data_IF_658704007335
#
_entry.id   IF_658704007335
#
_cell.length_a   1.000
_cell.length_b   1.000
_cell.length_c   1.000
_cell.angle_alpha   90.00
_cell.angle_beta   90.00
_cell.angle_gamma   90.00
#
_symmetry.space_group_name_H-M   'P 1'
#
loop_
_entity.id
_entity.type
_entity.pdbx_description
1 polymer ?
#
# COMPACT_ATOMS: atom_id res chain seq x y z
N UNK A 1 32.52 7.23 10.60
CA UNK A 1 33.31 6.89 9.24
C UNK A 1 33.86 7.87 8.00
N UNK A 2 35.18 6.92 7.53
CA UNK A 2 35.81 7.83 6.88
C UNK A 2 35.47 8.34 5.48
N UNK A 3 35.30 9.07 4.75
CA UNK A 3 35.14 9.13 3.34
C UNK A 3 35.58 8.53 2.52
N UNK A 4 36.88 7.79 2.89
CA UNK A 4 37.10 6.82 1.31
C UNK A 4 36.37 5.40 1.68
N UNK A 5 36.35 4.99 3.19
CA UNK A 5 35.27 4.25 3.50
C UNK A 5 33.77 4.19 3.17
N UNK A 6 33.30 5.63 3.07
CA UNK A 6 32.19 5.71 2.80
C UNK A 6 31.91 5.84 0.82
N UNK A 7 33.48 6.33 0.18
CA UNK A 7 33.20 6.16 -1.13
C UNK A 7 33.65 4.50 -1.56
N UNK A 8 34.12 3.97 -1.05
CA UNK A 8 34.00 1.98 -0.82
C UNK A 8 33.18 1.43 -1.57
N UNK A 9 32.50 2.06 -0.24
CA UNK A 9 30.88 0.79 -0.03
C UNK A 9 29.74 1.59 -0.80
N UNK A 10 29.91 3.13 -1.18
CA UNK A 10 29.14 3.70 -2.44
C UNK A 10 29.48 2.48 -3.74
N UNK A 11 30.79 2.64 -3.58
CA UNK A 11 31.46 2.20 -5.30
C UNK A 11 30.95 0.13 -5.11
N UNK A 12 31.00 -0.09 -3.94
CA UNK A 12 31.12 -1.72 -4.11
C UNK A 12 29.61 -2.43 -4.20
N UNK A 13 28.67 -0.95 -3.32
CA UNK A 13 27.16 -1.47 -3.25
C UNK A 13 26.80 -0.55 -4.54
N UNK A 14 26.92 0.10 -5.55
CA UNK A 14 26.85 0.18 -6.48
C UNK A 14 25.91 0.92 -6.71
N UNK A 15 25.42 2.01 -5.70
CA UNK A 15 24.37 2.85 -5.35
C UNK A 15 24.29 3.99 -6.11
N UNK A 16 25.12 4.49 -6.79
CA UNK A 16 25.11 5.58 -7.61
C UNK A 16 26.44 5.32 -8.87
N UNK A 17 26.69 6.01 -10.05
CA UNK A 17 27.96 6.14 -10.71
C UNK A 17 28.75 7.14 -9.90
N UNK A 18 30.19 6.39 -10.22
CA UNK A 18 31.45 7.03 -9.32
C UNK A 18 32.19 8.68 -9.59
N UNK A 19 31.27 8.98 -10.68
CA UNK A 19 31.72 10.27 -11.14
C UNK A 19 30.78 10.86 -10.68
N UNK A 20 29.38 10.62 -10.03
CA UNK A 20 28.48 11.60 -9.72
C UNK A 20 29.08 11.61 -7.83
N UNK A 21 29.27 10.74 -7.54
CA UNK A 21 30.26 10.66 -6.16
C UNK A 21 31.61 11.10 -5.81
N UNK A 22 32.79 11.15 -6.73
CA UNK A 22 33.67 12.20 -6.54
C UNK A 22 33.25 13.60 -7.03
N UNK A 23 32.17 13.80 -7.18
CA UNK A 23 32.08 15.65 -7.55
C UNK A 23 31.44 15.95 -6.68
N UNK A 24 30.61 14.86 -5.84
CA UNK A 24 30.09 15.33 -4.50
C UNK A 24 31.01 15.15 -3.62
N UNK A 25 31.84 14.51 -3.53
CA UNK A 25 32.93 14.33 -2.48
C UNK A 25 34.01 15.26 -2.84
N UNK A 26 34.30 16.05 -4.04
CA UNK A 26 35.19 16.85 -4.31
C UNK A 26 34.25 18.27 -3.76
N UNK A 27 32.88 18.78 -3.95
CA UNK A 27 32.46 19.85 -3.04
C UNK A 27 32.48 19.86 -2.12
N UNK A 28 32.38 18.76 -1.21
CA UNK A 28 32.09 18.00 0.13
C UNK A 28 33.77 18.58 0.70
N UNK A 29 34.93 18.48 0.39
CA UNK A 29 36.23 19.31 0.89
C UNK A 29 36.24 20.51 0.15
N UNK A 30 35.86 21.10 -0.67
CA UNK A 30 36.02 22.51 -0.97
C UNK A 30 35.38 23.50 -0.36
N UNK A 31 34.29 22.99 0.82
CA UNK A 31 33.58 23.70 1.42
C UNK A 31 34.29 23.37 3.47
N UNK A 32 35.40 23.05 3.26
CA UNK A 32 36.01 23.05 4.38
C UNK A 32 35.76 21.93 5.41
N UNK A 33 35.03 20.98 4.55
CA UNK A 33 34.95 19.65 5.88
C UNK A 33 36.13 18.87 5.54
N UNK A 34 35.88 17.72 6.64
CA UNK A 34 37.48 16.65 7.06
C UNK A 34 36.61 15.42 6.39
N UNK A 35 37.77 14.97 5.73
CA UNK A 35 38.00 13.26 5.32
C UNK A 35 37.21 12.28 6.55
N UNK A 36 37.71 13.20 7.72
CA UNK A 36 37.08 12.03 8.64
C UNK A 36 35.80 11.99 9.06
N UNK A 37 34.64 13.14 8.77
CA UNK A 37 33.44 13.23 8.97
C UNK A 37 32.29 12.30 7.32
N UNK A 38 32.52 11.04 7.50
CA UNK A 38 32.26 10.35 6.42
C UNK A 38 30.32 10.53 6.63
N UNK A 39 30.15 10.55 7.88
CA UNK A 39 28.80 10.76 8.42
C UNK A 39 28.07 11.99 7.58
N UNK A 40 28.88 12.97 7.84
CA UNK A 40 28.39 14.51 6.95
C UNK A 40 28.24 14.36 5.55
N UNK A 41 29.15 13.49 4.84
CA UNK A 41 29.19 13.18 3.86
C UNK A 41 27.61 12.63 3.41
N UNK A 42 27.48 11.52 4.06
CA UNK A 42 26.07 10.49 3.96
C UNK A 42 25.08 11.46 4.21
N UNK A 43 24.91 12.20 4.92
CA UNK A 43 23.83 13.15 4.98
C UNK A 43 24.07 14.47 3.37
N UNK A 44 24.97 14.86 3.41
CA UNK A 44 24.44 15.52 2.25
C UNK A 44 24.52 14.84 1.02
N UNK A 45 24.49 13.71 0.97
CA UNK A 45 24.23 12.55 -0.23
C UNK A 45 22.74 12.36 -0.18
N UNK A 46 22.21 12.14 0.72
CA UNK A 46 20.41 12.06 1.48
C UNK A 46 19.74 13.60 1.02
N UNK A 47 20.34 15.27 1.39
CA UNK A 47 20.05 16.21 1.14
C UNK A 47 19.87 16.37 -0.41
N UNK A 48 20.96 15.70 -1.10
CA UNK A 48 21.04 16.16 -2.72
C UNK A 48 20.33 15.20 -3.36
N UNK A 49 19.84 14.34 -2.50
CA UNK A 49 18.99 13.29 -3.54
C UNK A 49 19.50 11.69 -4.24
N UNK A 50 20.96 11.97 -4.15
CA UNK A 50 22.16 11.01 -4.53
C UNK A 50 21.97 9.82 -3.84
N UNK A 51 21.32 9.71 -2.76
CA UNK A 51 21.24 8.61 -1.51
C UNK A 51 19.65 8.65 -1.42
N UNK A 52 19.06 7.05 -0.67
CA UNK A 52 17.86 7.18 0.23
C UNK A 52 18.58 7.45 1.60
N UNK A 53 17.02 7.70 2.61
CA UNK A 53 17.38 7.59 3.77
C UNK A 53 17.86 5.73 4.26
N UNK A 54 17.06 5.06 3.37
CA UNK A 54 17.38 3.60 3.41
C UNK A 54 18.92 3.04 3.06
N UNK A 55 19.39 3.65 1.77
CA UNK A 55 20.77 3.11 1.16
C UNK A 55 21.64 4.16 2.33
N UNK A 56 21.38 5.08 3.13
CA UNK A 56 22.21 5.49 4.32
C UNK A 56 22.71 5.13 5.33
N UNK A 57 21.05 4.43 5.61
CA UNK A 57 21.51 3.62 7.46
C UNK A 57 22.19 2.53 6.83
N UNK A 58 21.41 1.77 5.53
CA UNK A 58 22.77 0.32 4.98
C UNK A 58 24.38 0.38 5.47
N UNK A 59 24.65 2.08 4.42
CA UNK A 59 26.62 2.48 4.31
C UNK A 59 26.36 2.58 5.85
N UNK A 60 25.57 3.22 7.15
CA UNK A 60 26.17 3.06 8.12
C UNK A 60 26.58 2.20 9.16
N UNK A 61 25.48 1.31 9.04
CA UNK A 61 25.42 -0.08 9.51
C UNK A 61 26.59 -0.96 8.46
N UNK A 62 27.07 -0.56 7.71
CA UNK A 62 28.41 -1.35 7.27
C UNK A 62 27.85 -2.49 6.19
N UNK A 63 26.68 -2.43 5.87
CA UNK A 63 26.43 -2.95 4.67
C UNK A 63 25.67 -2.13 3.70
N UNK A 64 26.96 -2.27 2.31
CA UNK A 64 26.23 -1.07 1.55
C UNK A 64 25.36 -1.12 0.21
N UNK A 65 25.09 -2.86 0.29
CA UNK A 65 24.07 -2.93 -1.03
C UNK A 65 24.90 -3.70 -1.71
N UNK A 66 24.43 -3.85 -3.32
CA UNK A 66 23.11 -4.09 -3.65
C UNK A 66 22.42 -4.99 -3.33
N UNK A 67 21.21 -4.77 -1.88
CA UNK A 67 20.45 -4.71 -1.40
C UNK A 67 19.17 -6.10 -2.39
N UNK A 68 19.65 -7.46 -2.41
CA UNK A 68 18.89 -7.75 -3.63
C UNK A 68 17.86 -9.02 -3.34
N UNK A 69 16.31 -8.72 -3.64
CA UNK A 69 15.34 -9.72 -3.12
C UNK A 69 14.95 -10.52 -4.51
N UNK A 70 15.16 -11.77 -4.91
CA UNK A 70 15.36 -12.44 -6.48
C UNK A 70 16.17 -11.76 -7.14
N UNK A 71 14.97 -11.49 -8.15
CA UNK A 71 15.67 -10.83 -9.55
C UNK A 71 15.89 -9.34 -9.54
N UNK A 72 15.31 -8.43 -8.44
CA UNK A 72 15.04 -7.39 -8.02
C UNK A 72 15.86 -6.66 -7.30
N UNK A 73 17.10 -5.22 -7.68
CA UNK A 73 17.55 -4.64 -6.90
C UNK A 73 16.68 -3.48 -6.17
N UNK A 74 16.85 -3.67 -4.08
CA UNK A 74 16.09 -2.90 -3.60
C UNK A 74 16.89 -1.37 -3.17
N UNK A 75 16.42 -0.30 -3.35
CA UNK A 75 16.93 1.03 -3.47
C UNK A 75 16.33 1.28 -2.32
N UNK A 76 14.87 1.68 -2.34
CA UNK A 76 14.35 2.61 -1.07
C UNK A 76 13.13 2.04 -0.12
N UNK A 77 12.97 1.99 1.12
CA UNK A 77 11.97 1.70 1.51
C UNK A 77 10.32 2.47 1.81
N UNK A 78 9.97 2.51 1.36
CA UNK A 78 8.55 3.36 1.20
C UNK A 78 7.39 2.99 2.50
N UNK A 79 7.33 1.84 3.21
CA UNK A 79 6.11 1.88 4.27
C UNK A 79 7.07 0.56 4.95
N UNK A 80 6.52 0.02 5.79
CA UNK A 80 6.25 -0.74 7.51
C UNK A 80 5.27 -0.74 7.61
N UNK A 81 4.23 -1.68 7.64
CA UNK A 81 3.31 -2.05 8.47
C UNK A 81 3.02 -3.77 8.52
N UNK A 82 2.09 -3.54 9.58
CA UNK A 82 1.79 -5.53 9.85
C UNK A 82 1.77 -6.41 8.81
N UNK A 83 1.10 -5.85 7.86
CA UNK A 83 1.11 -6.69 6.14
C UNK A 83 2.59 -6.75 5.58
N UNK A 84 3.53 -6.16 6.62
CA UNK A 84 4.87 -6.77 5.51
C UNK A 84 5.12 -4.95 5.32
N UNK A 85 6.38 -5.12 4.36
CA UNK A 85 6.98 -3.78 3.92
C UNK A 85 7.40 -3.75 2.90
N UNK A 86 6.96 -2.27 2.35
CA UNK A 86 6.98 -2.04 0.16
C UNK A 86 8.52 -1.47 0.49
N UNK A 87 8.87 -1.72 -0.47
CA UNK A 87 9.88 -1.41 -1.37
C UNK A 87 9.55 -0.65 -2.65
N UNK A 88 10.80 0.12 -2.72
CA UNK A 88 10.88 0.31 -4.45
C UNK A 88 12.33 -0.38 -4.86
N UNK A 89 11.95 -1.39 -5.84
CA UNK A 89 12.87 -1.71 -6.58
C UNK A 89 13.19 -1.83 -8.43
N UNK A 90 14.07 -2.60 -8.28
CA UNK A 90 14.30 -2.76 -10.06
C UNK A 90 14.51 -3.90 -10.55
N UNK A 91 14.13 -4.12 -11.57
CA UNK A 91 14.15 -5.50 -12.24
C UNK A 91 15.47 -5.11 -13.34
N UNK A 92 16.71 -5.70 -12.97
CA UNK A 92 18.18 -4.79 -13.56
C UNK A 92 18.06 -5.26 -14.57
N UNK A 93 18.20 -6.02 -15.57
CA UNK A 93 18.14 -7.07 -16.72
C UNK A 93 16.71 -6.15 -17.59
N UNK A 94 15.61 -5.84 -17.45
CA UNK A 94 14.71 -5.05 -17.94
C UNK A 94 14.65 -3.43 -18.08
N UNK A 95 15.01 -3.30 -16.65
CA UNK A 95 15.24 -1.58 -16.35
C UNK A 95 13.82 -1.22 -15.81
N UNK A 96 12.88 -2.26 -15.48
CA UNK A 96 12.14 -2.20 -14.89
C UNK A 96 11.32 -1.52 -13.31
N UNK A 97 10.88 -0.62 -12.98
CA UNK A 97 10.82 0.03 -11.61
C UNK A 97 9.41 -0.71 -11.14
N UNK A 98 9.43 -1.42 -9.98
CA UNK A 98 8.60 -2.23 -9.37
C UNK A 98 8.48 -1.73 -7.91
N UNK A 99 7.36 -1.88 -7.51
CA UNK A 99 7.35 -1.97 -5.94
C UNK A 99 7.22 -3.54 -5.45
N UNK A 100 8.29 -3.35 -4.58
CA UNK A 100 8.22 -4.76 -3.63
C UNK A 100 7.39 -5.23 -2.54
N UNK A 101 6.43 -5.79 -2.30
CA UNK A 101 5.61 -5.85 -1.30
C UNK A 101 6.54 -7.46 -0.63
N UNK A 102 7.03 -6.84 0.81
CA UNK A 102 7.73 -7.98 1.49
C UNK A 102 6.59 -8.45 2.62
N UNK A 103 6.12 -9.90 2.91
CA UNK A 103 5.85 -10.30 3.98
C UNK A 103 5.83 -10.73 5.07
N UNK A 104 5.17 -10.66 6.28
CA UNK A 104 5.56 -10.30 8.07
C UNK A 104 6.57 -12.32 7.49
N UNK A 105 7.81 -12.29 8.72
CA UNK A 105 8.41 -13.41 8.80
C UNK A 105 8.07 -14.37 9.19
N UNK A 106 6.76 -14.12 10.24
CA UNK A 106 6.32 -14.82 11.19
C UNK A 106 4.97 -15.81 10.49
N UNK A 107 4.24 -14.57 9.18
CA UNK A 107 3.13 -15.44 8.50
C UNK A 107 4.19 -16.54 7.34
N UNK A 108 5.07 -15.86 6.90
CA UNK A 108 6.18 -16.60 5.80
C UNK A 108 6.57 -18.23 6.47
N UNK A 109 6.95 -18.02 7.90
CA UNK A 109 6.88 -19.50 8.55
C UNK A 109 6.18 -20.21 9.02
N UNK A 110 5.11 -19.89 9.11
CA UNK A 110 3.92 -20.78 9.07
C UNK A 110 3.95 -21.44 8.52
N UNK A 111 3.60 -22.78 8.06
CA UNK A 111 2.65 -23.50 6.53
C UNK A 111 1.80 -23.57 6.06
N UNK A 112 1.01 -23.01 7.00
CA UNK A 112 -0.81 -23.04 6.74
C UNK A 112 -1.03 -21.66 6.30
N UNK A 113 -0.39 -20.78 7.27
CA UNK A 113 -0.75 -19.37 6.52
C UNK A 113 0.09 -18.76 5.21
N UNK A 114 1.49 -19.61 5.04
CA UNK A 114 2.30 -19.16 4.23
C UNK A 114 0.98 -19.90 2.48
N UNK A 115 1.34 -20.78 2.51
CA UNK A 115 -0.16 -21.92 1.69
C UNK A 115 -1.38 -20.99 1.31
N UNK A 116 -2.09 -20.19 2.24
CA UNK A 116 -2.59 -19.74 2.26
C UNK A 116 -2.42 -18.38 1.66
N UNK A 117 -1.45 -17.23 2.18
CA UNK A 117 -0.89 -16.17 1.34
C UNK A 117 -0.70 -16.51 -0.12
N UNK A 118 -0.03 -17.87 -0.28
CA UNK A 118 0.71 -18.13 -1.73
C UNK A 118 -1.03 -18.34 -2.63
N UNK A 119 -1.66 -18.81 -2.09
CA UNK A 119 -2.92 -18.84 -3.05
C UNK A 119 -3.79 -17.60 -3.11
N UNK A 120 -3.46 -16.59 -2.47
CA UNK A 120 -4.51 -15.49 -2.35
C UNK A 120 -3.23 -14.30 -3.51
N UNK A 121 -2.18 -14.57 -3.32
CA UNK A 121 -1.20 -13.59 -4.18
C UNK A 121 -1.31 -14.68 -5.36
N UNK A 122 -1.84 -15.63 -6.09
CA UNK A 122 -2.13 -16.42 -7.03
C UNK A 122 -3.10 -15.60 -8.18
N UNK A 123 -4.13 -15.26 -6.91
CA UNK A 123 -5.28 -14.78 -7.98
C UNK A 123 -4.82 -13.24 -8.05
N UNK A 124 -3.73 -12.51 -7.38
CA UNK A 124 -3.32 -11.14 -7.74
C UNK A 124 -2.92 -11.06 -8.29
N UNK A 125 -1.98 -11.98 -8.81
CA UNK A 125 -1.17 -12.43 -10.56
C UNK A 125 -2.30 -12.14 -11.80
N UNK A 126 -3.35 -13.17 -11.30
CA UNK A 126 -4.12 -13.08 -12.60
C UNK A 126 -4.94 -11.65 -12.35
N UNK A 127 -5.15 -10.50 -11.66
CA UNK A 127 -6.07 -9.30 -11.57
C UNK A 127 -5.13 -8.60 -12.93
N UNK A 128 -5.53 -8.01 -13.70
CA UNK A 128 -5.86 -6.73 -14.58
C UNK A 128 -7.01 -5.99 -15.00
N UNK A 129 -6.85 -5.42 -14.33
CA UNK A 129 -8.18 -3.92 -14.25
C UNK A 129 -7.40 -3.06 -13.70
N UNK A 130 -7.70 -1.53 -14.46
CA UNK A 130 -7.56 -0.19 -13.60
C UNK A 130 -7.58 0.10 -12.59
N UNK A 131 -8.43 -0.42 -11.90
CA UNK A 131 -8.50 0.55 -10.53
C UNK A 131 -8.43 -0.83 -9.30
N UNK A 132 -7.19 -1.41 -10.07
CA UNK A 132 -6.74 -2.73 -8.83
C UNK A 132 -5.14 -2.69 -9.46
N UNK A 133 -4.48 -2.38 -8.25
CA UNK A 133 -3.01 -2.51 -8.37
C UNK A 133 -2.37 -3.99 -8.69
N UNK A 134 -1.36 -3.54 -10.42
CA UNK A 134 -1.37 -4.98 -10.71
C UNK A 134 -0.14 -5.50 -10.20
N UNK A 135 -0.41 -6.81 -9.69
CA UNK A 135 0.74 -7.68 -9.51
C UNK A 135 1.39 -8.26 -10.48
N UNK A 136 2.75 -8.17 -10.51
CA UNK A 136 3.40 -8.86 -11.54
C UNK A 136 3.86 -10.22 -11.30
N UNK A 137 4.60 -10.55 -10.26
CA UNK A 137 5.09 -11.32 -9.84
C UNK A 137 4.91 -12.30 -8.37
N UNK A 138 4.96 -13.29 -7.75
CA UNK A 138 5.27 -13.56 -6.57
C UNK A 138 6.34 -14.97 -6.51
N UNK A 139 6.95 -13.97 -5.72
CA UNK A 139 8.12 -15.18 -5.59
C UNK A 139 8.42 -15.50 -3.61
N UNK A 140 10.04 -16.62 -3.51
CA UNK A 140 9.99 -16.89 -2.51
C UNK A 140 11.50 -16.73 -2.39
N UNK A 141 11.92 -16.55 -1.27
CA UNK A 141 13.09 -16.21 -1.36
C UNK A 141 13.87 -16.72 -0.13
N UNK A 142 13.81 -17.92 0.49
CA UNK A 142 14.40 -18.68 1.67
C UNK A 142 12.99 -18.85 2.27
N UNK A 143 13.12 -18.10 3.40
CA UNK A 143 11.96 -18.13 4.48
C UNK A 143 11.00 -16.49 3.99
N UNK A 144 10.88 -16.15 3.17
CA UNK A 144 10.29 -14.72 2.58
C UNK A 144 9.26 -14.95 1.77
N UNK A 145 8.32 -14.49 1.68
CA UNK A 145 7.38 -14.35 0.58
C UNK A 145 7.40 -13.06 0.09
N UNK A 146 7.71 -12.49 -1.19
CA UNK A 146 7.31 -11.04 -1.67
C UNK A 146 6.35 -11.12 -2.87
N UNK A 147 5.70 -10.23 -3.03
CA UNK A 147 5.49 -9.83 -4.13
C UNK A 147 5.90 -8.49 -5.10
N UNK A 148 6.03 -8.76 -6.49
CA UNK A 148 6.33 -7.78 -7.78
C UNK A 148 5.15 -6.96 -7.80
N UNK A 149 5.13 -5.79 -7.69
CA UNK A 149 4.02 -4.95 -7.96
C UNK A 149 4.54 -3.68 -9.49
N UNK A 150 3.09 -3.36 -9.55
CA UNK A 150 3.14 -1.71 -10.26
C UNK A 150 4.12 -0.81 -9.51
N UNK A 151 4.65 -0.16 -10.06
CA UNK A 151 6.06 1.01 -9.43
C UNK A 151 4.82 2.14 -9.13
N UNK A 152 3.37 2.39 -8.07
CA UNK A 152 2.92 3.90 -8.22
C UNK A 152 3.33 4.80 -7.37
N UNK A 153 3.64 5.66 -8.42
CA UNK A 153 3.90 6.94 -7.59
C UNK A 153 2.75 7.94 -6.96
N UNK A 154 2.20 8.41 -6.24
CA UNK A 154 1.31 8.51 -5.82
C UNK A 154 0.83 8.86 -4.33
N UNK A 155 0.07 8.42 -3.65
CA UNK A 155 -0.59 8.53 -1.91
C UNK A 155 -1.70 7.92 -1.68
N UNK A 156 -1.61 7.01 -0.22
CA UNK A 156 -2.79 6.57 -0.26
C UNK A 156 -4.08 7.63 0.33
N UNK A 157 -5.29 7.11 -0.30
CA UNK A 157 -6.63 7.71 0.26
C UNK A 157 -6.52 8.54 1.72
N UNK A 158 -5.83 7.59 2.93
CA UNK A 158 -5.62 8.15 3.94
C UNK A 158 -4.84 9.29 4.13
N UNK A 159 -4.22 9.44 3.46
CA UNK A 159 -3.03 10.32 2.99
C UNK A 159 -3.69 11.54 2.44
N UNK A 160 -4.24 11.70 1.40
CA UNK A 160 -5.14 12.79 0.92
C UNK A 160 -5.98 13.13 2.04
N UNK A 161 -7.08 12.31 2.68
CA UNK A 161 -8.18 13.01 3.15
C UNK A 161 -7.40 13.48 4.96
N UNK A 162 -6.00 13.15 5.22
CA UNK A 162 -5.99 13.66 6.31
C UNK A 162 -5.22 14.90 6.12
N UNK A 163 -4.30 15.20 4.57
CA UNK A 163 -4.08 16.59 4.20
C UNK A 163 -5.19 17.47 4.50
N UNK A 164 -6.85 16.61 3.85
CA UNK A 164 -8.03 17.94 3.87
C UNK A 164 -8.52 18.60 5.18
N UNK A 165 -8.46 17.12 5.98
CA UNK A 165 -8.86 17.63 7.70
C UNK A 165 -8.05 18.64 8.15
N UNK A 166 -7.14 18.99 7.64
CA UNK A 166 -6.40 20.28 8.40
C UNK A 166 -7.02 21.62 7.53
N UNK A 167 -7.60 21.54 6.50
CA UNK A 167 -8.28 22.48 5.77
C UNK A 167 -9.46 23.40 6.43
N UNK A 168 -10.41 24.50 6.13
CA UNK A 168 -11.75 24.85 6.15
C UNK A 168 -12.58 24.14 5.96
N UNK A 169 -12.01 23.31 4.90
CA UNK A 169 -13.50 22.53 4.67
C UNK A 169 -12.96 21.02 3.99
N UNK A 170 -12.90 19.67 5.14
CA UNK A 170 -12.31 18.56 5.58
C UNK A 170 -12.78 17.72 4.64
N UNK A 171 -13.61 18.03 3.79
CA UNK A 171 -14.60 16.98 2.62
C UNK A 171 -13.69 17.03 1.57
N UNK A 172 -13.62 16.17 0.49
CA UNK A 172 -13.46 16.05 -0.77
C UNK A 172 -14.43 17.18 -1.48
N UNK A 173 -14.10 17.73 -2.74
CA UNK A 173 -15.12 17.73 -3.58
C UNK A 173 -15.79 16.96 -4.23
N UNK A 174 -17.41 17.31 -4.38
CA UNK A 174 -18.16 16.23 -4.71
C UNK A 174 -17.66 15.46 -5.96
N UNK A 175 -17.53 16.28 -6.85
CA UNK A 175 -16.50 15.41 -8.12
C UNK A 175 -15.66 14.70 -7.98
N UNK A 176 -15.21 14.85 -7.48
CA UNK A 176 -13.60 13.81 -7.11
C UNK A 176 -14.13 12.79 -5.61
N UNK A 177 -15.10 13.04 -5.17
CA UNK A 177 -15.26 12.01 -4.37
C UNK A 177 -16.00 10.54 -4.72
N UNK A 178 -17.11 11.26 -5.38
CA UNK A 178 -17.71 10.15 -6.63
C UNK A 178 -16.77 9.19 -7.42
N UNK A 179 -16.02 10.19 -8.00
CA UNK A 179 -15.26 9.75 -8.96
C UNK A 179 -14.11 8.29 -8.37
N UNK A 180 -13.67 8.82 -7.43
CA UNK A 180 -12.88 8.04 -6.75
C UNK A 180 -13.69 6.78 -6.10
N UNK A 181 -14.99 7.25 -5.62
CA UNK A 181 -15.93 5.97 -4.96
C UNK A 181 -16.28 5.10 -5.90
N UNK A 182 -16.42 5.58 -7.36
CA UNK A 182 -16.98 5.30 -8.57
C UNK A 182 -16.01 4.02 -9.06
N UNK A 183 -14.39 4.48 -8.85
CA UNK A 183 -13.33 3.97 -9.20
C UNK A 183 -13.04 2.39 -8.48
N UNK A 184 -12.97 3.01 -7.21
CA UNK A 184 -12.94 1.75 -6.35
C UNK A 184 -14.40 0.49 -6.04
N UNK A 185 -14.99 0.73 -6.89
CA UNK A 185 -16.51 0.23 -6.89
C UNK A 185 -16.36 -0.82 -8.20
N UNK A 186 -15.74 -0.09 -9.45
CA UNK A 186 -15.55 -0.62 -10.54
C UNK A 186 -14.05 -1.88 -10.26
N UNK A 187 -13.16 -1.49 -9.49
CA UNK A 187 -12.04 -2.87 -9.12
C UNK A 187 -12.59 -3.80 -8.07
N UNK A 188 -13.58 -3.22 -6.96
CA UNK A 188 -14.40 -4.09 -6.49
C UNK A 188 -15.03 -5.00 -7.34
N UNK A 189 -16.23 -4.90 -8.07
CA UNK A 189 -16.95 -5.43 -8.79
C UNK A 189 -16.33 -6.69 -9.64
N UNK A 190 -14.86 -6.20 -10.49
CA UNK A 190 -13.72 -6.50 -11.07
C UNK A 190 -13.66 -8.13 -9.68
N UNK A 191 -12.71 -7.79 -8.91
CA UNK A 191 -12.49 -8.85 -7.98
C UNK A 191 -13.56 -9.76 -7.40
N UNK A 192 -14.83 -9.10 -7.00
CA UNK A 192 -15.97 -9.96 -6.60
C UNK A 192 -16.42 -10.80 -7.74
N UNK A 193 -15.92 -10.69 -9.30
CA UNK A 193 -16.00 -11.74 -10.44
C UNK A 193 -15.64 -12.54 -10.25
N UNK A 194 -14.12 -12.38 -9.79
CA UNK A 194 -12.96 -13.29 -9.53
C UNK A 194 -13.15 -14.43 -8.18
N UNK A 195 -14.28 -13.68 -7.54
CA UNK A 195 -14.13 -14.93 -6.24
C UNK A 195 -13.98 -14.34 -5.29
N UNK A 196 -13.08 -12.88 -5.12
CA UNK A 196 -12.45 -12.37 -4.39
C UNK A 196 -13.13 -11.34 -3.07
N UNK A 197 -13.37 -11.77 -2.11
CA UNK A 197 -13.90 -10.57 -1.20
C UNK A 197 -12.53 -9.79 -0.40
N UNK A 198 -12.59 -8.24 -0.73
CA UNK A 198 -11.07 -7.61 -0.30
C UNK A 198 -11.43 -7.86 1.41
N UNK A 199 -12.57 -7.41 2.41
CA UNK A 199 -12.57 -7.43 3.45
C UNK A 199 -12.16 -6.24 4.31
N UNK A 200 -11.21 -5.74 3.71
CA UNK A 200 -10.65 -4.22 4.28
C UNK A 200 -10.53 -3.24 3.42
N UNK A 201 -11.63 -2.73 2.82
CA UNK A 201 -11.53 -1.54 2.26
C UNK A 201 -11.83 -0.55 2.68
N UNK A 202 -10.40 0.36 3.17
CA UNK A 202 -10.30 1.55 4.05
C UNK A 202 -9.81 2.37 3.20
N UNK A 203 -9.22 3.60 3.33
CA UNK A 203 -8.63 4.60 2.94
C UNK A 203 -7.32 4.66 2.77
N UNK A 204 -6.73 3.52 3.68
CA UNK A 204 -5.25 3.05 3.66
C UNK A 204 -4.96 2.47 2.63
N UNK A 205 -5.33 1.29 2.37
CA UNK A 205 -5.77 0.32 1.30
C UNK A 205 -6.04 1.07 -0.55
N UNK A 206 -6.79 2.29 -0.47
CA UNK A 206 -7.01 2.62 -1.73
C UNK A 206 -5.73 3.92 -2.31
N UNK A 207 -5.07 3.57 -3.09
CA UNK A 207 -4.27 4.39 -3.61
C UNK A 207 -4.42 5.24 -4.87
N UNK A 208 -3.93 6.11 -4.60
CA UNK A 208 -4.52 7.40 -5.33
C UNK A 208 -2.85 7.63 -6.84
N UNK A 209 -3.08 7.35 -7.56
CA UNK A 209 -1.82 7.51 -8.65
C UNK A 209 -1.48 8.94 -8.86
N UNK A 210 -0.40 9.20 -9.49
CA UNK A 210 -0.01 10.51 -9.98
C UNK A 210 -0.82 11.37 -11.00
N UNK A 211 -1.83 10.48 -11.67
CA UNK A 211 -2.55 10.76 -12.57
C UNK A 211 -3.87 11.27 -11.67
N UNK A 212 -4.02 11.54 -10.77
CA UNK A 212 -4.91 10.60 -9.81
C UNK A 212 -6.48 10.23 -10.10
N UNK A 213 -5.92 8.89 -10.57
CA UNK A 213 -6.45 7.33 -10.74
C UNK A 213 -6.67 6.66 -9.63
N UNK A 214 -7.91 5.91 -8.84
CA UNK A 214 -7.64 5.04 -7.91
C UNK A 214 -7.50 3.81 -7.90
N UNK A 215 -6.20 2.99 -7.47
CA UNK A 215 -6.38 1.88 -7.29
C UNK A 215 -6.32 0.96 -6.11
N UNK A 216 -7.12 -0.10 -6.13
CA UNK A 216 -7.09 -0.77 -4.98
C UNK A 216 -5.81 -1.85 -4.75
N UNK A 217 -5.09 -1.55 -3.24
CA UNK A 217 -3.66 -2.16 -3.48
C UNK A 217 -3.83 -3.15 -2.65
N UNK A 218 -4.29 -3.78 -2.10
CA UNK A 218 -4.47 -5.35 -1.31
C UNK A 218 -5.25 -5.68 -1.32
N UNK A 219 -5.10 -6.74 -1.77
CA UNK A 219 -6.41 -8.33 -1.62
C UNK A 219 -5.96 -9.30 -0.94
N UNK A 220 -6.62 -10.36 -0.95
CA UNK A 220 -6.36 -11.36 -0.20
C UNK A 220 -5.47 -11.66 1.04
N UNK A 221 -4.88 -10.64 1.45
CA UNK A 221 -3.98 -10.66 2.71
C UNK A 221 -4.63 -10.38 4.15
N UNK A 222 -6.04 -10.27 3.88
CA UNK A 222 -6.81 -9.73 4.98
C UNK A 222 -7.40 -10.54 6.14
N UNK A 223 -7.22 -11.75 5.57
CA UNK A 223 -8.38 -13.04 6.05
C UNK A 223 -7.83 -13.47 7.69
N UNK A 224 -7.15 -13.18 8.03
CA UNK A 224 -6.90 -13.57 9.78
C UNK A 224 -6.92 -12.57 10.86
N UNK A 225 -7.03 -11.28 9.96
CA UNK A 225 -6.88 -10.03 11.28
C UNK A 225 -7.48 -9.93 12.62
N UNK A 226 -8.92 -10.95 12.22
CA UNK A 226 -9.63 -10.73 13.78
C UNK A 226 -9.38 -11.60 14.81
N UNK A 227 -8.49 -13.33 14.03
CA UNK A 227 -8.18 -13.72 15.34
C UNK A 227 -7.33 -13.12 15.91
N UNK A 228 -6.61 -12.49 15.85
CA UNK A 228 -5.35 -11.92 16.55
C UNK A 228 -5.80 -10.83 17.43
N UNK A 229 -7.17 -10.80 18.09
CA UNK A 229 -8.31 -10.31 19.32
C UNK A 229 -7.74 -10.83 20.25
N UNK A 230 -7.32 -12.18 19.99
CA UNK A 230 -7.40 -12.78 21.67
C UNK A 230 -5.61 -12.24 22.24
N UNK A 231 -4.85 -11.93 21.74
CA UNK A 231 -3.56 -11.33 22.02
C UNK A 231 -3.14 -9.91 22.46
N UNK A 232 -4.45 -9.17 22.52
CA UNK A 232 -4.44 -7.87 22.38
C UNK A 232 -3.70 -7.40 23.93
N UNK A 233 -3.37 -8.26 25.16
CA UNK A 233 -2.95 -8.13 26.08
C UNK A 233 -1.62 -7.49 25.98
N UNK A 234 -0.62 -7.87 24.50
CA UNK A 234 0.87 -7.09 24.13
C UNK A 234 1.13 -5.80 23.42
N UNK A 235 0.02 -5.38 23.40
CA UNK A 235 0.02 -3.63 23.07
C UNK A 235 0.02 -3.08 23.71
N UNK A 236 1.97 -3.10 24.47
CA UNK A 236 2.55 -1.87 25.23
C UNK A 236 4.09 -1.19 24.09
N UNK A 237 3.60 -1.18 22.80
CA UNK A 237 4.41 -0.33 22.12
C UNK A 237 3.96 0.78 21.45
N UNK A 238 4.49 1.73 21.20
CA UNK A 238 4.69 3.51 20.79
C UNK A 238 3.90 2.91 19.12
N UNK A 239 4.02 2.03 18.51
CA UNK A 239 3.53 1.37 17.17
C UNK A 239 1.79 1.43 17.27
N UNK A 240 1.40 0.97 18.34
CA UNK A 240 0.05 0.62 18.28
C UNK A 240 -1.06 1.21 17.90
N UNK A 241 -0.88 2.59 17.62
CA UNK A 241 -1.36 3.55 16.59
C UNK A 241 -1.76 3.32 15.13
N UNK A 242 -0.73 2.56 14.87
CA UNK A 242 -0.72 2.43 13.51
C UNK A 242 -1.22 0.57 13.06
N UNK A 243 -0.90 -0.27 14.64
CA UNK A 243 -1.34 -1.22 13.96
C UNK A 243 -2.73 -1.58 14.26
N UNK A 244 -3.55 -0.53 14.43
CA UNK A 244 -4.78 -0.90 15.09
C UNK A 244 -5.17 -0.82 13.58
N UNK A 245 -6.49 -2.16 13.83
CA UNK A 245 -7.54 -2.08 12.62
C UNK A 245 -8.22 -1.32 12.88
N UNK A 246 -8.56 -1.00 11.48
CA UNK A 246 -9.12 0.91 11.43
C UNK A 246 -10.75 0.51 11.44
N UNK A 247 -11.16 0.00 12.48
CA UNK A 247 -12.57 -0.35 13.36
C UNK A 247 -13.71 0.54 12.45
N UNK A 248 -13.36 2.00 11.87
CA UNK A 248 -14.02 3.09 11.33
C UNK A 248 -14.37 2.70 10.13
N UNK A 249 -14.30 1.22 9.41
CA UNK A 249 -14.60 0.95 8.15
C UNK A 249 -15.65 -0.51 7.96
N UNK A 250 -15.00 -1.14 9.25
CA UNK A 250 -15.87 -2.59 9.22
C UNK A 250 -17.27 -2.55 9.05
N UNK A 251 -17.75 -3.75 8.78
CA UNK A 251 -19.03 -3.84 8.65
C UNK A 251 -19.75 -4.80 9.36
N UNK A 252 -21.05 -4.45 9.59
CA UNK A 252 -21.63 -5.14 10.97
C UNK A 252 -21.28 -6.89 10.95
N UNK A 253 -21.47 -7.71 9.74
CA UNK A 253 -21.00 -9.10 9.64
C UNK A 253 -19.73 -9.27 9.94
N UNK A 254 -18.34 -8.34 10.10
CA UNK A 254 -17.34 -8.61 9.73
C UNK A 254 -16.99 -8.76 11.73
N UNK A 255 -18.01 -8.28 12.65
CA UNK A 255 -17.75 -8.19 14.09
C UNK A 255 -18.51 -9.67 14.41
N UNK A 256 -19.44 -10.06 13.83
CA UNK A 256 -20.70 -11.00 14.40
C UNK A 256 -20.20 -12.71 14.00
N UNK A 257 -20.18 -12.89 12.57
CA UNK A 257 -19.78 -13.98 12.20
C UNK A 257 -18.99 -13.67 10.21
N UNK A 258 -17.57 -14.56 10.57
CA UNK A 258 -17.04 -14.11 9.62
C UNK A 258 -17.23 -15.16 8.33
N UNK A 259 -18.18 -16.15 9.08
CA UNK A 259 -18.69 -17.17 7.53
C UNK A 259 -19.55 -16.14 6.79
N UNK A 260 -20.23 -15.60 7.05
CA UNK A 260 -21.08 -14.78 6.40
C UNK A 260 -20.71 -13.29 5.43
N UNK A 261 -19.57 -13.45 5.64
CA UNK A 261 -18.98 -12.24 4.64
C UNK A 261 -18.85 -12.63 3.27
N UNK A 262 -19.46 -11.70 2.76
CA UNK A 262 -19.41 -11.44 0.77
C UNK A 262 -18.72 -10.02 0.35
N UNK A 263 -19.44 -10.13 -0.93
CA UNK A 263 -18.80 -8.57 -1.49
C UNK A 263 -19.99 -7.47 -0.58
N UNK A 264 -20.76 -7.90 -0.19
CA UNK A 264 -21.63 -6.86 0.15
C UNK A 264 -21.37 -5.96 1.62
N UNK A 265 -20.21 -6.90 2.10
CA UNK A 265 -19.50 -6.42 3.34
C UNK A 265 -18.64 -5.02 2.83
N UNK A 266 -17.75 -5.11 1.72
CA UNK A 266 -17.41 -4.72 1.57
C UNK A 266 -17.81 -3.36 0.56
N UNK A 267 -18.95 -3.67 -0.13
CA UNK A 267 -19.91 -2.29 -0.16
C UNK A 267 -20.20 -1.46 1.24
N UNK A 268 -20.45 -2.35 2.40
CA UNK A 268 -20.37 -1.00 3.16
C UNK A 268 -19.35 -0.47 3.75
N UNK A 269 -18.17 -1.25 3.91
CA UNK A 269 -16.59 -0.68 4.17
C UNK A 269 -16.66 0.73 3.05
N UNK A 270 -16.65 0.71 2.02
CA UNK A 270 -16.39 1.14 0.86
C UNK A 270 -17.45 2.63 1.18
N UNK A 271 -18.94 2.14 1.70
CA UNK A 271 -20.01 3.61 1.94
C UNK A 271 -19.56 4.21 3.27
N UNK A 272 -18.63 3.25 4.05
CA UNK A 272 -18.24 4.48 5.14
C UNK A 272 -17.26 4.51 4.33
N UNK A 273 -15.76 4.87 3.77
CA UNK A 273 -14.98 5.34 2.85
C UNK A 273 -15.97 6.88 2.35
N UNK A 274 -16.63 6.49 1.38
CA UNK A 274 -17.52 7.73 0.97
C UNK A 274 -17.99 8.30 1.33
N UNK A 275 -18.71 7.88 3.04
CA UNK A 275 -18.70 9.12 3.86
C UNK A 275 -18.14 9.79 4.41
N UNK A 276 -16.82 9.25 4.61
CA UNK A 276 -15.37 9.96 5.29
C UNK A 276 -14.86 11.71 4.10
N UNK A 277 -15.30 10.59 2.70
CA UNK A 277 -14.23 11.52 1.81
C UNK A 277 -15.64 12.54 1.46
N UNK A 278 -16.90 12.76 1.74
CA UNK A 278 -18.13 13.32 1.63
C UNK A 278 -18.67 14.33 2.49
N UNK A 279 -17.61 14.17 3.65
CA UNK A 279 -17.96 14.78 4.93
C UNK A 279 -17.13 15.32 5.90
N UNK A 280 -15.64 14.90 5.66
CA UNK A 280 -14.40 14.98 6.57
C UNK A 280 -14.51 13.77 7.26
N UNK A 281 -15.23 13.16 8.02
CA UNK A 281 -15.82 12.58 9.42
C UNK A 281 -15.98 11.01 8.75
N UNK A 282 -15.42 10.56 9.94
CA UNK A 282 -16.02 8.66 9.81
C UNK A 282 -17.19 8.55 10.59
N UNK A 283 -18.02 7.75 9.97
CA UNK A 283 -19.65 7.30 10.70
C UNK A 283 -19.94 7.33 11.97
N UNK A 284 -19.08 6.81 12.60
CA UNK A 284 -18.95 6.79 13.79
C UNK A 284 -17.25 7.16 15.02
N UNK A 285 -17.96 7.85 15.66
CA UNK A 285 -16.82 8.40 16.11
C UNK A 285 -17.02 7.90 17.75
N UNK A 286 -15.21 7.06 17.89
CA UNK A 286 -15.34 7.02 19.64
C UNK A 286 -13.63 6.62 19.59
N UNK A 287 -13.21 6.57 20.63
CA UNK A 287 -11.94 6.57 20.98
C UNK A 287 -11.57 4.69 21.29
N UNK A 288 -13.12 4.02 21.08
CA UNK A 288 -12.55 2.66 21.80
C UNK A 288 -12.59 1.74 20.44
N UNK A 289 -12.35 0.74 20.08
CA UNK A 289 -12.91 -0.02 18.84
C UNK A 289 -13.55 -0.85 18.95
N UNK A 290 -14.10 -1.42 20.07
CA UNK A 290 -14.92 -2.25 20.65
C UNK A 290 -16.32 -1.56 20.33
N UNK A 291 -16.31 -0.39 20.80
CA UNK A 291 -17.75 0.32 20.57
C UNK A 291 -17.83 0.52 19.60
N UNK A 292 -16.99 1.39 18.29
CA UNK A 292 -17.06 1.65 17.41
C UNK A 292 -17.38 0.36 16.37
N UNK A 293 -17.28 -0.93 16.53
CA UNK A 293 -17.81 -1.92 15.74
C UNK A 293 -19.33 -2.36 16.51
N UNK A 294 -19.43 -1.99 18.00
CA UNK A 294 -21.02 -1.89 18.20
C UNK A 294 -21.77 -1.09 17.42
N UNK A 295 -21.02 0.15 17.71
CA UNK A 295 -22.12 0.97 16.46
C UNK A 295 -22.57 0.83 15.21
N UNK A 296 -21.26 -0.01 14.32
CA UNK A 296 -21.39 -0.06 12.95
C UNK A 296 -22.56 -1.17 13.26
N UNK A 297 -22.38 -2.42 14.30
CA UNK A 297 -23.01 -3.29 13.89
C UNK A 297 -24.64 -3.33 14.46
N UNK A 298 -25.03 -2.17 15.37
CA UNK A 298 -26.64 -1.57 15.99
C UNK A 298 -27.11 -0.71 15.58
N UNK A 299 -25.96 0.92 15.44
CA UNK A 299 -26.38 1.94 15.58
C UNK A 299 -26.88 2.92 14.12
N UNK A 300 -27.85 3.50 13.76
CA UNK A 300 -28.31 4.01 12.50
C UNK A 300 -26.79 4.80 12.01
N UNK A 301 -26.45 4.82 10.46
CA UNK A 301 -25.53 6.02 10.47
C UNK A 301 -26.39 6.96 10.09
N UNK A 302 -25.37 7.95 10.90
CA UNK A 302 -26.31 9.24 10.21
C UNK A 302 -26.28 9.96 9.22
N UNK A 303 -27.12 10.82 8.52
CA UNK A 303 -27.18 11.22 7.20
C UNK A 303 -25.92 11.87 7.38
N UNK A 304 -25.39 12.04 5.70
CA UNK A 304 -24.25 12.51 5.25
C UNK A 304 -24.38 14.19 5.13
N UNK A 305 -26.00 14.36 4.58
CA UNK A 305 -26.34 16.10 4.65
C UNK A 305 -26.35 16.58 5.83
N UNK A 306 -26.38 16.30 6.67
CA UNK A 306 -26.69 16.68 8.46
C UNK A 306 -24.91 17.63 8.27
N UNK A 307 -23.77 16.99 7.88
CA UNK A 307 -22.39 17.34 7.90
C UNK A 307 -22.00 17.99 6.40
N UNK A 308 -23.25 17.68 5.37
CA UNK A 308 -22.48 18.57 4.17
C UNK A 308 -24.04 18.63 3.72
N UNK A 309 -24.60 19.69 3.56
CA UNK A 309 -26.08 20.12 3.27
C UNK A 309 -25.93 20.33 1.83
N UNK A 310 -25.11 20.61 1.45
CA UNK A 310 -25.21 20.85 -0.11
C UNK A 310 -24.94 19.19 -1.15
N UNK A 311 -24.86 17.90 -0.60
CA UNK A 311 -24.97 17.01 -1.19
C UNK A 311 -25.99 16.70 -1.75
N UNK A 312 -26.04 16.45 -3.12
CA UNK A 312 -27.49 15.56 -4.13
C UNK A 312 -28.24 14.69 -3.03
N UNK A 313 -29.70 14.35 -3.26
CA UNK A 313 -30.49 13.86 -2.45
C UNK A 313 -29.96 11.65 -3.21
N UNK A 314 -30.15 11.83 -4.12
CA UNK A 314 -29.00 10.91 -4.80
C UNK A 314 -28.08 10.46 -4.48
N UNK A 315 -27.14 10.89 -4.09
CA UNK A 315 -25.84 10.52 -3.38
C UNK A 315 -26.32 9.78 -1.62
N UNK A 316 -27.04 11.16 -1.50
CA UNK A 316 -27.22 10.95 -0.24
C UNK A 316 -27.93 9.28 0.33
N UNK A 317 -28.96 8.85 -0.28
CA UNK A 317 -29.76 8.11 -0.73
C UNK A 317 -28.69 6.92 -1.08
N UNK A 318 -27.62 6.85 -2.12
CA UNK A 318 -27.10 5.84 -2.24
C UNK A 318 -25.90 5.48 -1.21
N UNK A 319 -25.60 6.08 -0.28
CA UNK A 319 -24.82 6.17 0.86
C UNK A 319 -25.58 5.26 1.90
N UNK A 320 -26.92 5.83 2.32
CA UNK A 320 -27.64 5.20 2.96
C UNK A 320 -28.06 3.81 2.96
N UNK A 321 -28.25 2.91 1.83
CA UNK A 321 -28.24 2.13 1.08
C UNK A 321 -27.01 0.94 1.42
N UNK A 322 -25.63 1.67 1.25
CA UNK A 322 -24.51 1.15 1.06
C UNK A 322 -24.40 1.16 2.48
N UNK A 323 -24.48 1.88 3.61
CA UNK A 323 -24.10 1.65 5.37
C UNK A 323 -25.53 1.10 5.38
N UNK A 324 -26.53 0.24 5.15
CA UNK A 324 -27.59 -0.14 5.61
C UNK A 324 -27.14 -1.37 6.58
N UNK A 325 -27.41 -1.84 7.61
CA UNK A 325 -27.06 -3.07 8.48
C UNK A 325 -27.22 -4.75 7.97
N UNK A 326 -28.25 -4.76 7.23
CA UNK A 326 -28.18 -6.00 6.74
C UNK A 326 -27.78 -5.71 5.24
N UNK A 327 -27.03 -7.04 5.12
CA UNK A 327 -26.61 -6.99 3.43
C UNK A 327 -27.47 -6.75 2.46
N UNK A 328 -28.83 -7.48 2.79
CA UNK A 328 -29.63 -8.01 1.87
C UNK A 328 -30.15 -6.58 1.22
N UNK A 329 -30.27 -5.11 2.02
CA UNK A 329 -30.55 -4.09 2.05
C UNK A 329 -29.73 -2.83 1.28
N UNK A 330 -28.59 -3.64 1.10
CA UNK A 330 -27.45 -2.94 0.75
C UNK A 330 -27.45 -3.47 -1.30
N UNK A 331 -26.89 -2.21 -1.90
CA UNK A 331 -26.61 -2.66 -3.19
C UNK A 331 -26.01 -4.42 -3.23
N UNK A 332 -26.71 -5.12 -4.60
CA UNK A 332 -26.12 -6.49 -4.52
C UNK A 332 -24.63 -6.57 -5.09
N UNK A 333 -23.87 -5.61 -6.13
CA UNK A 333 -23.06 -5.50 -6.86
C UNK A 333 -22.25 -3.97 -6.45
N UNK A 334 -20.83 -4.02 -6.64
CA UNK A 334 -19.68 -2.79 -6.64
C UNK A 334 -20.21 -2.39 -7.81
N UNK A 335 -21.25 -2.61 -9.12
CA UNK A 335 -21.31 -1.94 -10.13
C UNK A 335 -22.51 -1.00 -10.13
N UNK A 336 -23.25 -1.30 -9.28
CA UNK A 336 -24.37 -0.32 -9.06
C UNK A 336 -24.26 0.94 -8.22
N UNK A 337 -22.84 0.74 -7.40
CA UNK A 337 -22.46 1.67 -6.73
C UNK A 337 -21.86 2.82 -7.71
N UNK A 338 -21.09 2.22 -8.54
CA UNK A 338 -20.51 2.75 -9.73
C UNK A 338 -21.23 3.51 -10.91
N UNK A 339 -22.34 2.50 -11.08
CA UNK A 339 -23.36 3.14 -11.57
C UNK A 339 -23.92 4.37 -11.52
N UNK A 340 -24.80 4.29 -10.21
CA UNK A 340 -25.40 4.94 -9.52
C UNK A 340 -24.24 7.13 -9.21
N UNK A 341 -23.25 6.57 -9.18
CA UNK A 341 -22.39 7.36 -8.75
C UNK A 341 -21.57 8.55 -10.16
N UNK A 342 -21.96 8.01 -11.50
CA UNK A 342 -21.48 8.21 -12.58
C UNK A 342 -21.50 9.89 -13.16
N UNK A 343 -23.10 10.04 -13.02
CA UNK A 343 -23.26 11.65 -12.96
C UNK A 343 -23.16 12.47 -12.09
N UNK A 344 -22.34 12.10 -11.29
CA UNK A 344 -21.89 13.15 -9.98
C UNK A 344 -20.26 12.94 -9.83
N UNK A 345 -19.60 12.66 -11.25
CA UNK A 345 -18.36 12.21 -11.43
C UNK A 345 -17.56 13.46 -11.85
N UNK A 346 -16.28 14.21 -11.42
CA UNK A 346 -15.60 15.19 -12.02
C UNK A 346 -14.73 14.57 -13.13
N UNK A 347 -14.08 15.64 -14.02
CA UNK A 347 -12.97 14.56 -14.60
C UNK A 347 -11.68 15.45 -14.36
N UNK A 348 -10.95 14.28 -13.97
CA UNK A 348 -9.90 14.65 -13.45
C UNK A 348 -9.15 16.02 -13.87
N UNK A 349 -8.93 17.30 -13.27
CA UNK A 349 -7.84 18.28 -13.94
C UNK A 349 -6.03 17.46 -13.23
N UNK A 350 -5.83 17.29 -14.44
CA UNK A 350 -4.27 16.57 -14.32
C UNK A 350 -3.31 18.03 -14.73
N UNK A 351 -2.93 18.84 -13.60
CA UNK A 351 -1.79 19.89 -13.22
C UNK A 351 -0.74 19.05 -13.99
N UNK A 352 0.18 19.71 -14.45
CA UNK A 352 1.39 19.77 -15.50
C UNK A 352 2.35 18.93 -14.21
N UNK A 353 2.54 19.27 -12.92
CA UNK A 353 3.44 19.04 -12.00
C UNK A 353 3.24 17.57 -11.76
N UNK A 354 2.19 17.12 -11.66
CA UNK A 354 1.67 15.78 -11.10
C UNK A 354 1.99 14.91 -12.24
N UNK A 355 2.17 15.31 -13.67
CA UNK A 355 2.72 14.75 -14.47
C UNK A 355 4.38 13.65 -14.59
N UNK A 356 5.10 14.21 -13.50
CA UNK A 356 6.07 14.37 -12.76
C UNK A 356 5.69 12.84 -12.47
N UNK A 357 4.85 12.45 -12.25
CA UNK A 357 4.53 11.31 -11.25
C UNK A 357 3.89 10.27 -12.02
N UNK A 358 3.64 10.60 -13.06
CA UNK A 358 3.34 9.50 -14.21
C UNK A 358 3.95 7.77 -13.79
N UNK A 359 2.43 7.22 -13.84
CA UNK A 359 3.33 5.63 -13.20
C UNK A 359 4.08 5.19 -14.45
N UNK A 360 5.56 4.27 -13.92
CA UNK A 360 6.52 4.42 -14.94
C UNK A 360 6.00 3.10 -15.55
N UNK A 361 6.00 3.53 -16.57
CA UNK A 361 5.22 2.62 -18.35
C UNK A 361 6.32 1.39 -18.22
N UNK A 362 5.16 0.46 -18.20
CA UNK A 362 5.21 -1.01 -17.91
C UNK A 362 6.03 -1.48 -19.28
N UNK A 363 7.28 -2.49 -19.57
CA UNK A 363 7.81 -2.53 -20.55
C UNK A 363 7.56 -3.72 -20.87
N UNK A 364 6.99 -3.83 -22.10
CA UNK A 364 7.14 -5.18 -22.52
C UNK A 364 7.64 -6.43 -22.71
N UNK A 365 9.04 -6.74 -23.12
CA UNK A 365 9.92 -7.34 -22.77
C UNK A 365 9.98 -7.75 -21.25
N UNK A 366 9.15 -6.84 -20.17
CA UNK A 366 9.85 -7.41 -18.73
C UNK A 366 8.07 -8.29 -18.81
N UNK A 367 6.77 -7.59 -19.55
CA UNK A 367 5.88 -8.72 -19.36
C UNK A 367 5.70 -9.66 -20.13
N UNK A 368 6.56 -10.15 -21.18
CA UNK A 368 6.78 -11.43 -22.04
C UNK A 368 7.57 -12.19 -21.17
N UNK A 369 8.53 -11.54 -19.99
CA UNK A 369 9.28 -12.17 -19.16
C UNK A 369 8.54 -12.85 -17.68
N UNK A 370 7.68 -11.92 -17.23
CA UNK A 370 6.52 -12.11 -16.19
C UNK A 370 5.88 -13.24 -16.71
N UNK A 371 5.19 -13.51 -18.17
CA UNK A 371 3.91 -14.35 -18.22
C UNK A 371 4.86 -15.56 -18.83
N UNK A 372 6.53 -15.80 -19.24
CA UNK A 372 6.93 -16.86 -19.00
C UNK A 372 7.34 -17.16 -17.30
N UNK A 373 7.76 -16.70 -16.17
CA UNK A 373 7.64 -16.97 -15.51
C UNK A 373 6.72 -17.27 -14.20
N UNK A 374 5.44 -17.01 -14.94
CA UNK A 374 3.75 -16.88 -14.01
C UNK A 374 3.46 -18.41 -14.73
N UNK A 375 3.59 -19.11 -15.69
CA UNK A 375 3.37 -20.18 -16.25
C UNK A 375 4.00 -21.26 -15.58
N UNK A 376 4.98 -21.31 -14.57
CA UNK A 376 5.07 -22.57 -13.81
C UNK A 376 4.32 -22.51 -12.77
N UNK A 377 4.08 -23.70 -12.64
CA UNK A 377 2.90 -23.57 -11.62
C UNK A 377 3.29 -23.71 -10.12
N UNK A 378 3.83 -22.84 -9.77
CA UNK A 378 4.24 -22.69 -8.32
C UNK A 378 5.31 -21.67 -7.69
N UNK A 379 5.21 -21.08 -6.96
CA UNK A 379 6.19 -19.79 -7.06
C UNK A 379 7.55 -20.39 -6.79
N UNK A 380 7.97 -19.92 -7.89
CA UNK A 380 9.06 -20.18 -7.79
C UNK A 380 10.23 -20.14 -6.46
N UNK A 381 10.98 -20.98 -6.05
CA UNK A 381 11.84 -21.37 -4.53
C UNK A 381 13.19 -20.52 -5.91
N UNK A 382 13.38 -19.17 -5.40
CA UNK A 382 14.41 -18.44 -6.26
C UNK A 382 15.85 -18.99 -5.53
N UNK A 383 16.46 -19.57 -6.12
CA UNK A 383 17.93 -19.81 -5.59
C UNK A 383 18.17 -18.98 -4.72
N UNK A 384 19.05 -19.53 -3.51
CA UNK A 384 19.23 -18.24 -2.61
C UNK A 384 20.58 -17.94 -3.05
N UNK A 385 21.14 -17.95 -3.93
CA UNK A 385 22.78 -17.23 -4.70
C UNK A 385 21.64 -15.84 -5.26
N UNK A 386 20.79 -15.96 -5.76
CA UNK A 386 20.02 -14.60 -6.14
C UNK A 386 19.84 -13.65 -5.08
N UNK A 387 19.84 -13.91 -3.70
CA UNK A 387 18.93 -13.35 -2.57
C UNK A 387 20.31 -12.87 -2.03
N UNK A 388 20.66 -11.11 -1.63
CA UNK A 388 21.56 -11.51 -0.78
C UNK A 388 21.57 -10.84 0.51
N UNK A 389 22.12 -11.95 1.57
CA UNK A 389 22.40 -12.24 2.42
C UNK A 389 22.34 -11.02 3.50
N UNK A 390 22.67 -9.99 2.97
CA UNK A 390 22.57 -8.41 3.81
C UNK A 390 20.91 -8.15 3.72
N UNK A 391 20.34 -8.24 2.79
CA UNK A 391 18.89 -7.94 2.93
C UNK A 391 18.20 -9.15 3.78
N UNK A 392 18.40 -10.22 3.46
CA UNK A 392 17.88 -11.05 4.46
C UNK A 392 18.13 -10.66 6.41
N UNK A 393 19.83 -10.87 6.37
CA UNK A 393 19.70 -9.93 7.70
C UNK A 393 18.88 -8.73 8.24
N UNK A 394 18.68 -7.75 7.30
CA UNK A 394 18.10 -6.70 7.59
C UNK A 394 16.45 -7.23 7.54
N UNK A 395 15.57 -7.91 6.60
CA UNK A 395 14.32 -8.65 7.06
C UNK A 395 14.05 -8.97 8.54
N UNK A 396 14.78 -9.60 8.95
CA UNK A 396 15.02 -10.60 9.77
C UNK A 396 15.34 -9.73 11.26
N UNK A 397 16.13 -8.67 11.14
CA UNK A 397 16.73 -7.66 12.60
C UNK A 397 14.97 -6.56 12.55
N UNK A 398 14.80 -6.47 11.51
CA UNK A 398 13.55 -5.52 11.61
C UNK A 398 11.79 -6.07 12.25
N UNK A 399 11.86 -7.79 12.02
CA UNK A 399 10.78 -8.60 12.89
C UNK A 399 10.76 -8.80 14.50
N UNK A 400 12.03 -8.25 15.05
CA UNK A 400 12.36 -8.49 16.50
C UNK A 400 12.54 -6.85 16.51
N UNK A 401 12.04 -6.17 16.31
CA UNK A 401 11.68 -4.67 17.12
C UNK A 401 10.13 -4.96 16.93
#
# INVERSE_FOLDING_TARGET
>A
MHCDQVRQNVTDGRLMPVETLDAALSDWLATSHSLNDGDGLIRLLVKQQLLTEFQASGLKAGVPGPYRLGPYEVFDRVAAGRLGMLFRARHPEFDQAVALKVFPFDVCADREQAAKLTRELRIAVQADHANVMRTFQVGRAGEVIYSALEDLRGETLATRLKRESSTATPSLPLGEACRLIREAALGMSYLHGMGVVLRDVQPANLWLTGTRQLKIMEFGAAHDSLEFLDDADSAATDHADELRWNFDYVSPEQGDDHELVDGRSDIYSLGCVAFHCLTGRVVFTDKNPLRKMIRHARDAAPSARDFNSSLPSEVVELLAKMLAKKPDDRPVDASLVAAALEPFCDVPDVDDEINSWASVEVRPNFLDWVSSANTFAGIEEIPQSETDPAMMEFLQSMTSE
#
